data_IF_551480738012
#
_entry.id   IF_551480738012
#
_cell.length_a   1.000
_cell.length_b   1.000
_cell.length_c   1.000
_cell.angle_alpha   90.00
_cell.angle_beta   90.00
_cell.angle_gamma   90.00
#
_symmetry.space_group_name_H-M   'P 1'
#
loop_
_entity.id
_entity.type
_entity.pdbx_description
1 polymer ?
#
# COMPACT_ATOMS: atom_id res chain seq x y z
N UNK A 1 -11.97 25.03 -1.00
CA UNK A 1 -12.24 25.03 0.27
C UNK A 1 -11.88 24.05 0.50
N UNK A 2 -11.60 22.55 0.32
CA UNK A 2 -11.25 21.54 1.32
C UNK A 2 -9.75 20.93 1.04
N UNK A 3 -9.48 21.19 -0.12
CA UNK A 3 -7.72 21.51 -0.38
C UNK A 3 -7.11 22.69 0.14
N UNK A 4 -7.38 24.00 0.48
CA UNK A 4 -7.03 25.04 0.77
C UNK A 4 -6.74 24.70 2.77
N UNK A 5 -8.04 24.27 2.82
CA UNK A 5 -7.70 23.53 4.59
C UNK A 5 -6.91 22.96 5.10
N UNK A 6 -6.36 21.66 3.96
CA UNK A 6 -5.51 20.59 3.80
C UNK A 6 -6.42 19.39 4.75
N UNK A 7 -7.66 19.44 4.38
CA UNK A 7 -8.24 18.22 4.76
C UNK A 7 -8.85 17.68 3.27
N UNK A 8 -8.47 17.95 2.30
CA UNK A 8 -8.30 17.09 1.12
C UNK A 8 -7.23 16.00 1.56
N UNK A 9 -7.20 14.77 1.49
CA UNK A 9 -6.02 13.63 1.21
C UNK A 9 -5.29 13.38 -0.06
N UNK A 10 -4.87 13.85 -0.67
CA UNK A 10 -4.63 13.89 -1.63
C UNK A 10 -4.51 12.25 -2.67
N UNK A 11 -4.04 11.33 -1.40
CA UNK A 11 -3.69 9.96 -1.56
C UNK A 11 -4.85 9.36 -2.04
N UNK A 12 -6.22 10.06 -1.30
CA UNK A 12 -7.45 9.30 -1.83
C UNK A 12 -7.66 9.34 -3.37
N UNK A 13 -7.72 10.93 -4.05
CA UNK A 13 -7.70 10.56 -5.92
C UNK A 13 -6.30 9.83 -6.21
N UNK A 14 -5.42 9.72 -5.78
CA UNK A 14 -4.20 9.12 -5.96
C UNK A 14 -4.28 7.45 -5.87
N UNK A 15 -4.63 7.04 -5.19
CA UNK A 15 -5.28 5.61 -5.11
C UNK A 15 -6.58 5.27 -5.63
N UNK A 16 -8.10 5.82 -5.09
CA UNK A 16 -9.14 5.68 -5.50
C UNK A 16 -9.83 6.27 -7.07
N UNK A 17 -9.18 7.46 -7.30
CA UNK A 17 -9.75 8.37 -7.77
C UNK A 17 -11.10 8.92 -6.94
N UNK A 18 -10.79 8.59 -6.09
CA UNK A 18 -12.07 9.35 -5.11
C UNK A 18 -11.61 10.73 -3.97
N UNK A 19 -12.41 11.78 -4.26
CA UNK A 19 -12.24 12.61 -3.63
C UNK A 19 -11.87 12.45 -1.86
N UNK A 20 -12.84 11.49 -0.97
CA UNK A 20 -13.43 11.09 -0.32
C UNK A 20 -14.30 10.67 0.04
N UNK A 21 -13.87 9.29 0.60
CA UNK A 21 -15.51 8.51 1.04
C UNK A 21 -15.04 7.60 2.60
N UNK A 22 -15.55 7.64 3.37
CA UNK A 22 -15.25 6.81 4.65
C UNK A 22 -16.35 6.10 5.32
N UNK A 23 -16.24 5.10 5.80
CA UNK A 23 -17.38 4.51 6.43
C UNK A 23 -18.06 5.33 7.86
N UNK A 24 -19.01 5.64 8.08
CA UNK A 24 -19.61 6.01 9.23
C UNK A 24 -19.06 5.57 10.36
N UNK A 25 -19.29 6.11 11.92
CA UNK A 25 -18.91 6.03 12.82
C UNK A 25 -19.27 4.39 13.42
N UNK A 26 -20.85 4.58 13.05
CA UNK A 26 -21.27 3.45 13.81
C UNK A 26 -20.34 2.37 13.37
N UNK A 27 -19.49 2.33 12.11
CA UNK A 27 -18.91 0.87 11.41
C UNK A 27 -17.55 0.64 12.32
N UNK A 28 -17.12 1.81 13.23
CA UNK A 28 -15.93 1.46 14.33
C UNK A 28 -16.46 0.23 15.16
N UNK A 29 -18.05 0.00 15.60
CA UNK A 29 -18.52 -0.98 16.05
C UNK A 29 -18.50 -2.42 15.84
N UNK A 30 -18.19 -2.43 14.66
CA UNK A 30 -17.97 -3.50 13.29
C UNK A 30 -16.31 -4.04 13.60
N UNK A 31 -15.41 -3.27 13.44
CA UNK A 31 -13.79 -3.27 13.68
C UNK A 31 -13.63 -4.32 14.71
N UNK A 32 -12.65 -5.68 14.46
CA UNK A 32 -12.15 -5.89 15.83
C UNK A 32 -10.70 -5.58 16.34
N UNK A 33 -10.39 -4.71 15.17
CA UNK A 33 -8.95 -3.59 15.75
C UNK A 33 -8.58 -2.26 15.34
N UNK A 34 -8.89 -1.49 15.68
CA UNK A 34 -8.58 0.45 16.05
C UNK A 34 -7.45 0.76 16.13
N UNK A 35 -6.73 1.46 14.98
CA UNK A 35 -5.86 2.44 15.23
C UNK A 35 -6.27 3.90 14.99
N UNK A 36 -6.56 4.76 16.03
CA UNK A 36 -6.40 6.22 16.01
C UNK A 36 -4.78 6.32 15.98
N UNK A 37 -4.71 7.10 14.24
CA UNK A 37 -3.17 7.85 14.35
C UNK A 37 -3.61 9.06 13.60
N UNK A 38 -2.82 9.98 14.42
CA UNK A 38 -3.19 11.50 14.22
C UNK A 38 -4.55 11.63 14.34
N UNK A 39 -5.75 10.96 15.01
CA UNK A 39 -6.96 11.40 15.36
C UNK A 39 -7.21 11.65 16.41
N UNK A 40 -7.50 12.99 17.17
CA UNK A 40 -8.10 13.15 18.80
C UNK A 40 -9.08 12.49 18.75
N UNK A 41 -9.83 11.89 18.74
CA UNK A 41 -11.29 10.96 18.82
C UNK A 41 -12.10 11.66 19.53
N UNK A 42 -11.83 11.88 20.82
CA UNK A 42 -12.83 12.20 22.43
C UNK A 42 -12.69 13.59 21.88
N UNK A 43 -11.94 14.53 21.62
CA UNK A 43 -11.75 16.09 21.50
C UNK A 43 -12.23 16.59 19.96
N UNK A 44 -11.95 15.53 18.71
CA UNK A 44 -12.20 16.21 17.78
C UNK A 44 -13.55 15.71 17.36
N UNK A 45 -14.00 14.58 17.36
CA UNK A 45 -15.22 13.63 17.04
C UNK A 45 -16.03 13.33 18.11
N UNK A 46 -16.24 14.41 19.02
CA UNK A 46 -16.87 13.72 20.82
C UNK A 46 -18.33 13.25 20.50
N UNK A 47 -19.20 13.86 19.50
CA UNK A 47 -20.42 13.08 19.62
C UNK A 47 -20.25 11.39 19.14
N UNK A 48 -19.59 10.89 18.40
CA UNK A 48 -18.72 9.95 17.95
C UNK A 48 -18.11 9.12 18.65
N UNK A 49 -17.51 9.78 19.46
CA UNK A 49 -16.66 8.80 20.23
C UNK A 49 -16.99 7.66 21.28
N UNK A 50 -18.65 7.76 21.52
CA UNK A 50 -18.86 6.66 22.49
C UNK A 50 -18.58 5.17 21.34
N UNK A 51 -18.71 5.34 20.08
CA UNK A 51 -18.62 3.89 19.03
C UNK A 51 -17.31 3.19 19.61
N UNK A 52 -16.39 4.21 19.91
CA UNK A 52 -15.06 3.73 19.73
C UNK A 52 -14.88 3.19 21.41
N UNK A 53 -15.55 3.99 22.50
CA UNK A 53 -15.53 3.42 23.60
C UNK A 53 -16.09 1.99 23.72
N UNK A 54 -17.60 2.27 22.98
CA UNK A 54 -18.18 1.07 23.32
C UNK A 54 -17.71 -0.34 22.59
N UNK A 55 -16.93 -0.31 21.39
CA UNK A 55 -16.39 -1.26 20.87
C UNK A 55 -15.32 -1.87 21.49
N UNK A 56 -14.54 -1.25 22.25
CA UNK A 56 -13.91 -2.14 23.50
C UNK A 56 -14.88 -2.79 24.38
N UNK A 57 -15.80 -2.76 24.80
CA UNK A 57 -16.49 -3.87 24.99
C UNK A 57 -16.91 -5.16 24.88
N UNK A 58 -16.99 -5.03 23.26
CA UNK A 58 -16.93 -6.22 22.27
C UNK A 58 -16.03 -6.87 22.28
N UNK A 59 -14.36 -6.34 22.70
CA UNK A 59 -13.43 -7.25 22.83
C UNK A 59 -12.44 -6.57 21.35
N UNK A 60 -12.83 -4.72 21.03
CA UNK A 60 -12.22 -4.56 20.16
C UNK A 60 -10.45 -3.93 20.63
N UNK A 61 -9.45 -4.21 20.35
CA UNK A 61 -8.48 -3.53 20.36
C UNK A 61 -8.38 -2.50 20.28
N UNK A 62 -7.88 -1.24 20.90
CA UNK A 62 -7.51 0.11 20.73
C UNK A 62 -6.19 0.60 20.57
N UNK A 63 -5.35 0.63 19.53
CA UNK A 63 -4.31 1.37 19.21
C UNK A 63 -4.11 2.55 19.24
N UNK A 64 -3.40 3.81 20.02
CA UNK A 64 -2.83 4.92 19.39
C UNK A 64 -1.92 5.23 18.86
N UNK A 65 -2.11 6.31 17.82
CA UNK A 65 -0.77 7.20 17.72
C UNK A 65 -0.58 8.55 17.68
N UNK A 66 0.21 8.97 18.75
CA UNK A 66 0.35 10.36 18.97
C UNK A 66 1.31 10.68 19.60
N UNK A 67 1.85 11.47 18.89
CA UNK A 67 3.13 11.85 19.89
C UNK A 67 3.25 12.35 21.52
N UNK A 68 2.22 13.21 21.31
CA UNK A 68 2.14 13.97 22.95
C UNK A 68 0.65 12.41 23.73
N UNK A 69 0.75 12.60 24.34
CA UNK A 69 -0.38 11.93 25.38
C UNK A 69 -1.54 12.55 25.00
N UNK A 70 -2.16 12.20 24.17
CA UNK A 70 -3.67 13.20 23.51
C UNK A 70 -4.95 12.48 23.96
N UNK A 71 -6.16 12.98 24.24
CA UNK A 71 -7.26 12.63 24.77
C UNK A 71 -7.24 11.07 24.04
N UNK A 72 -7.08 10.73 23.26
CA UNK A 72 -7.50 9.62 22.56
C UNK A 72 -6.78 8.58 22.84
N UNK A 73 -5.21 8.79 23.74
CA UNK A 73 -4.23 8.02 24.11
C UNK A 73 -4.90 7.16 25.49
N UNK A 74 -5.64 8.05 25.99
CA UNK A 74 -6.73 7.41 27.20
C UNK A 74 -7.33 6.69 26.74
N UNK A 75 -7.62 5.95 25.69
CA UNK A 75 -8.55 4.83 24.96
C UNK A 75 -7.77 4.05 24.34
N UNK A 76 -6.15 4.13 24.29
CA UNK A 76 -5.75 2.94 23.86
C UNK A 76 -4.66 2.14 25.01
N UNK A 77 -5.13 0.79 24.26
CA UNK A 77 -4.79 -0.21 24.52
C UNK A 77 -2.93 -0.32 24.54
N UNK A 78 -2.82 0.09 23.82
CA UNK A 78 -1.54 0.67 23.20
C UNK A 78 -1.16 1.87 23.01
N UNK A 79 -0.43 2.72 22.79
CA UNK A 79 0.00 4.11 22.83
C UNK A 79 1.52 3.73 21.88
N UNK A 80 1.73 4.40 21.22
CA UNK A 80 2.82 4.77 19.92
C UNK A 80 3.16 5.88 19.90
N UNK A 81 4.21 6.56 20.23
CA UNK A 81 4.41 8.21 20.60
C UNK A 81 5.09 8.32 19.49
N UNK A 82 5.24 8.06 18.23
CA UNK A 82 6.71 8.46 16.87
C UNK A 82 6.72 10.32 17.40
N UNK A 83 8.15 10.25 17.03
CA UNK A 83 8.23 12.07 16.42
C UNK A 83 7.53 12.49 15.44
N UNK A 84 6.97 13.65 16.14
CA UNK A 84 5.68 14.07 14.61
C UNK A 84 6.21 14.57 12.99
N UNK A 85 5.25 13.76 12.57
CA UNK A 85 5.79 14.03 10.84
C UNK A 85 6.63 13.06 10.59
N UNK A 86 6.97 11.50 11.39
CA UNK A 86 7.40 10.80 11.02
C UNK A 86 7.03 9.40 10.86
N UNK A 87 5.89 9.51 10.80
CA UNK A 87 4.70 8.83 11.10
C UNK A 87 4.99 7.34 9.46
N UNK A 88 4.89 7.85 8.59
CA UNK A 88 4.96 7.51 7.45
C UNK A 88 6.35 6.47 7.66
N UNK A 89 7.55 6.80 8.45
CA UNK A 89 8.42 5.49 8.69
C UNK A 89 8.13 4.49 9.37
N UNK A 90 7.31 4.92 10.50
CA UNK A 90 6.66 3.47 11.15
C UNK A 90 5.72 2.73 10.27
N UNK A 91 4.95 3.22 9.66
CA UNK A 91 3.92 3.08 8.44
C UNK A 91 4.55 1.74 7.67
N UNK A 92 5.52 2.34 6.96
CA UNK A 92 6.45 1.36 5.83
C UNK A 92 6.86 0.64 6.95
N UNK A 93 7.11 0.42 8.31
CA UNK A 93 8.27 -0.71 8.76
C UNK A 93 6.95 -1.51 8.94
N UNK A 94 5.75 -0.74 9.29
CA UNK A 94 4.50 -1.77 9.70
C UNK A 94 3.99 -2.70 8.46
N UNK A 95 3.90 -1.95 7.30
CA UNK A 95 3.71 -2.76 5.87
C UNK A 95 5.01 -3.69 5.78
N UNK A 96 6.32 -3.43 6.49
CA UNK A 96 6.95 -4.58 5.91
C UNK A 96 6.98 -5.91 6.50
N UNK A 97 6.62 -5.99 7.86
CA UNK A 97 6.03 -6.90 8.82
C UNK A 97 5.12 -7.82 7.73
N UNK A 98 3.97 -6.70 7.58
CA UNK A 98 3.04 -7.53 7.08
C UNK A 98 3.13 -8.15 5.62
N UNK A 99 3.97 -7.54 4.47
CA UNK A 99 4.75 -8.34 3.43
C UNK A 99 5.10 -9.51 3.89
N UNK A 100 6.01 -9.28 4.71
CA UNK A 100 7.07 -10.23 4.83
C UNK A 100 6.02 -11.67 5.60
N UNK A 101 5.68 -11.65 6.64
CA UNK A 101 4.69 -12.15 7.16
C UNK A 101 3.55 -13.22 6.30
N UNK A 102 2.98 -12.07 5.78
CA UNK A 102 1.18 -12.58 5.51
C UNK A 102 0.99 -12.93 4.01
N UNK A 103 2.16 -12.32 3.23
CA UNK A 103 1.91 -12.12 1.32
C UNK A 103 3.79 -12.97 1.20
N UNK A 104 4.85 -13.15 2.44
CA UNK A 104 5.62 -13.83 1.64
C UNK A 104 6.35 -15.65 2.17
N UNK A 105 5.95 -15.52 3.63
CA UNK A 105 7.03 -16.01 4.62
C UNK A 105 5.22 -17.57 4.74
N UNK A 106 4.08 -16.49 5.14
CA UNK A 106 2.84 -17.38 5.42
C UNK A 106 1.85 -16.44 4.62
N UNK A 107 1.82 -17.00 3.42
CA UNK A 107 0.33 -16.37 2.56
C UNK A 107 -0.75 -16.37 3.03
N UNK A 108 -1.37 -15.51 3.21
CA UNK A 108 -3.07 -15.31 3.23
C UNK A 108 -3.55 -15.32 2.51
N UNK A 109 -4.20 -16.77 1.80
CA UNK A 109 -5.35 -16.82 0.98
C UNK A 109 -6.47 -15.17 0.62
N UNK A 110 -6.60 -15.22 1.91
CA UNK A 110 -7.94 -13.44 2.06
C UNK A 110 -7.07 -12.66 0.95
N UNK A 111 -5.55 -12.23 2.10
CA UNK A 111 -4.95 -11.03 1.28
C UNK A 111 -4.81 -11.24 -0.03
N UNK A 112 -4.22 -12.67 -0.63
CA UNK A 112 -3.84 -12.75 -1.54
C UNK A 112 -4.81 -13.04 -2.89
N UNK A 113 -6.14 -13.13 -2.44
CA UNK A 113 -6.68 -12.74 -3.28
C UNK A 113 -7.44 -11.78 -3.54
N UNK A 114 -7.40 -10.71 -2.60
CA UNK A 114 -8.14 -9.44 -2.42
C UNK A 114 -7.02 -8.44 -2.76
N UNK A 115 -5.70 -8.74 -3.13
CA UNK A 115 -4.83 -7.86 -3.90
C UNK A 115 -4.48 -8.20 -5.28
N UNK A 116 -5.23 -9.57 -5.72
CA UNK A 116 -4.84 -10.06 -7.47
C UNK A 116 -6.19 -9.19 -7.38
N UNK A 117 -7.41 -8.94 -6.81
CA UNK A 117 -9.07 -8.29 -7.47
C UNK A 117 -8.94 -7.20 -7.66
N UNK A 118 -8.74 -6.38 -6.17
CA UNK A 118 -9.01 -5.23 -6.31
C UNK A 118 -7.74 -4.42 -6.39
N UNK A 119 -6.92 -4.51 -6.51
CA UNK A 119 -5.13 -3.63 -6.69
C UNK A 119 -4.99 -3.83 -7.59
N UNK A 120 -3.93 -2.87 -8.30
CA UNK A 120 -3.11 -3.01 -9.49
C UNK A 120 -1.70 -3.95 -9.38
N UNK A 121 -1.79 -4.72 -7.98
CA UNK A 121 0.02 -5.19 -7.59
C UNK A 121 -0.36 -6.02 -8.97
N UNK A 122 -1.18 -6.97 -9.83
CA UNK A 122 -0.67 -7.63 -10.83
C UNK A 122 -0.37 -7.52 -12.10
N UNK A 123 -1.00 -5.75 -12.10
CA UNK A 123 -0.43 -5.23 -13.61
C UNK A 123 1.47 -4.66 -13.72
N UNK A 124 1.65 -4.67 -15.25
CA UNK A 124 3.22 -4.54 -15.80
C UNK A 124 3.36 -2.96 -15.34
N UNK A 125 4.47 -3.11 -15.54
CA UNK A 125 5.07 -1.85 -15.32
C UNK A 125 6.25 -1.92 -16.35
N UNK A 126 6.78 -0.81 -17.24
CA UNK A 126 7.81 -0.92 -18.00
C UNK A 126 9.33 -0.82 -17.46
N UNK A 127 10.21 -1.55 -17.03
CA UNK A 127 11.49 -0.71 -16.90
C UNK A 127 12.21 -0.11 -17.42
N UNK A 128 12.53 1.04 -17.38
CA UNK A 128 13.49 2.30 -18.62
C UNK A 128 14.99 2.43 -17.72
N UNK A 129 15.50 2.49 -18.72
CA UNK A 129 16.90 2.77 -18.50
C UNK A 129 17.16 4.43 -18.31
N UNK A 130 17.64 4.70 -17.45
CA UNK A 130 18.40 5.83 -16.75
C UNK A 130 19.01 6.03 -16.37
N UNK A 131 20.10 7.09 -16.95
CA UNK A 131 21.92 7.20 -16.23
C UNK A 131 22.46 6.15 -16.10
N UNK A 132 22.21 4.66 -16.81
CA UNK A 132 23.20 3.04 -16.65
C UNK A 132 22.12 2.32 -15.84
N UNK A 133 21.12 2.56 -14.93
CA UNK A 133 20.46 1.93 -13.92
C UNK A 133 18.96 1.67 -14.71
N UNK A 134 18.45 0.63 -14.77
CA UNK A 134 17.07 0.05 -14.57
C UNK A 134 16.10 1.28 -13.25
N UNK A 135 15.17 1.87 -14.00
CA UNK A 135 13.98 2.11 -13.09
C UNK A 135 12.67 1.86 -13.53
N UNK A 136 11.96 2.03 -12.25
CA UNK A 136 10.07 1.59 -12.66
C UNK A 136 9.75 3.34 -14.07
N UNK A 137 9.35 2.73 -14.89
CA UNK A 137 8.67 3.58 -15.70
C UNK A 137 7.02 3.44 -15.70
N UNK A 138 6.02 3.72 -16.59
CA UNK A 138 4.82 3.89 -16.91
C UNK A 138 3.87 2.37 -16.71
N UNK A 139 3.29 1.81 -16.24
CA UNK A 139 2.41 0.72 -16.41
C UNK A 139 2.38 0.37 -18.13
N UNK A 140 2.52 -0.69 -18.31
CA UNK A 140 2.30 -1.46 -19.81
C UNK A 140 0.75 -1.11 -20.17
N UNK A 141 0.00 -0.63 -21.54
CA UNK A 141 -0.82 -0.84 -22.10
C UNK A 141 -1.12 -1.56 -23.22
N UNK A 142 -2.25 -1.69 -23.27
CA UNK A 142 -2.67 -2.51 -24.56
C UNK A 142 -1.97 -2.02 -25.72
N UNK A 143 -2.37 -1.06 -25.65
CA UNK A 143 -1.67 -0.29 -27.09
C UNK A 143 -0.29 -0.53 -27.52
N UNK A 144 0.75 -0.63 -26.31
CA UNK A 144 1.73 -1.26 -26.29
C UNK A 144 2.11 -2.64 -27.09
N UNK A 145 1.34 -3.27 -27.69
CA UNK A 145 1.18 -4.54 -28.34
C UNK A 145 1.14 -4.30 -29.65
N UNK A 146 1.49 -5.12 -30.13
CA UNK A 146 0.63 -5.09 -31.88
C UNK A 146 -0.70 -5.58 -31.95
N UNK A 147 -1.32 -4.72 -32.60
CA UNK A 147 -2.87 -4.16 -32.74
C UNK A 147 -3.40 -4.11 -31.53
N UNK A 148 -2.95 -3.32 -31.13
CA UNK A 148 -3.51 -3.15 -29.50
C UNK A 148 -3.73 -4.31 -28.89
N UNK A 149 -3.24 -5.32 -28.55
CA UNK A 149 -4.25 -6.81 -28.13
C UNK A 149 -5.48 -6.21 -28.65
N UNK A 150 -6.38 -6.56 -30.12
CA UNK A 150 -7.09 -6.42 -30.34
C UNK A 150 -8.11 -5.52 -29.63
N UNK A 151 -7.70 -4.48 -28.48
CA UNK A 151 -8.82 -3.42 -28.16
C UNK A 151 -8.66 -1.96 -29.31
N UNK A 152 -10.14 -1.91 -29.46
CA UNK A 152 -10.25 -0.88 -30.74
C UNK A 152 -10.21 0.52 -29.77
N UNK A 153 -11.13 0.28 -28.76
CA UNK A 153 -11.35 1.94 -27.88
C UNK A 153 -10.37 1.93 -27.00
N UNK A 154 -9.65 3.14 -26.72
CA UNK A 154 -9.23 3.36 -25.90
C UNK A 154 -8.00 2.15 -25.30
N UNK A 155 -7.09 1.70 -26.31
CA UNK A 155 -6.58 1.09 -25.76
C UNK A 155 -5.08 1.14 -25.23
N UNK A 156 -4.69 2.50 -25.27
CA UNK A 156 -3.86 3.72 -24.40
C UNK A 156 -4.66 3.83 -23.11
N UNK A 157 -5.62 3.17 -22.79
CA UNK A 157 -6.11 4.12 -21.21
C UNK A 157 -6.38 2.38 -20.18
N UNK A 158 -5.83 1.27 -20.77
CA UNK A 158 -6.73 -0.40 -21.04
C UNK A 158 -4.48 -1.08 -20.23
N UNK A 159 -4.77 -1.43 -19.24
CA UNK A 159 -3.53 -1.83 -18.39
C UNK A 159 -3.44 -3.32 -18.70
N UNK A 160 -2.30 -4.00 -18.51
CA UNK A 160 -2.49 -5.53 -19.04
C UNK A 160 -1.27 -6.41 -17.60
N UNK A 161 -1.91 -7.23 -17.46
CA UNK A 161 -1.26 -8.83 -16.81
C UNK A 161 -1.04 -9.87 -17.22
N UNK A 162 -0.31 -10.89 -16.77
CA UNK A 162 -0.51 -11.95 -17.12
C UNK A 162 -1.76 -12.98 -16.50
N UNK A 163 -2.22 -13.76 -16.65
CA UNK A 163 -2.93 -14.62 -16.36
C UNK A 163 -2.46 -15.94 -15.58
N UNK A 164 -2.55 -16.08 -14.62
CA UNK A 164 -1.43 -17.02 -13.95
C UNK A 164 -1.95 -18.55 -14.37
N UNK A 165 -3.27 -18.76 -14.94
CA UNK A 165 -3.39 -19.78 -15.25
C UNK A 165 -2.83 -20.44 -16.64
N UNK A 166 -2.75 -19.68 -17.72
CA UNK A 166 -2.76 -19.96 -19.06
C UNK A 166 -1.17 -19.06 -18.71
N UNK A 167 -0.56 -18.26 -18.30
CA UNK A 167 0.70 -17.72 -18.14
C UNK A 167 0.36 -16.37 -20.00
N UNK A 168 -0.56 -16.64 -20.31
CA UNK A 168 -0.60 -15.25 -21.35
C UNK A 168 -1.15 -13.90 -21.28
N UNK A 169 -0.85 -13.12 -21.74
CA UNK A 169 -1.02 -11.82 -21.25
C UNK A 169 -2.51 -11.57 -21.46
N UNK A 170 -3.43 -10.66 -21.03
CA UNK A 170 -4.64 -11.05 -20.91
C UNK A 170 -4.91 -8.93 -20.40
N UNK A 171 -5.89 -8.72 -21.07
CA UNK A 171 -6.55 -7.38 -20.51
C UNK A 171 -7.57 -6.79 -20.28
N UNK A 172 -7.72 -7.41 -18.36
CA UNK A 172 -8.85 -7.29 -17.53
C UNK A 172 -9.51 -5.80 -17.80
N UNK A 173 -10.78 -6.16 -17.44
CA UNK A 173 -11.92 -5.60 -17.84
C UNK A 173 -11.67 -4.46 -16.41
N UNK A 174 -12.48 -3.28 -16.18
CA UNK A 174 -12.47 -2.40 -14.97
C UNK A 174 -11.35 -1.34 -15.32
N UNK A 175 -10.28 -1.64 -16.56
CA UNK A 175 -9.08 -0.14 -16.10
C UNK A 175 -10.20 0.90 -16.81
N UNK A 176 -9.95 2.22 -16.95
CA UNK A 176 -10.26 3.58 -17.35
C UNK A 176 -10.52 3.54 -18.83
N UNK A 177 -9.59 2.91 -19.45
CA UNK A 177 -10.14 2.84 -21.20
C UNK A 177 -11.29 2.26 -21.35
N UNK A 178 -11.83 1.61 -20.92
CA UNK A 178 -13.17 0.71 -20.83
C UNK A 178 -14.66 1.86 -19.78
N UNK A 179 -14.17 2.68 -19.21
CA UNK A 179 -15.37 3.85 -18.97
C UNK A 179 -16.16 4.68 -19.97
N UNK A 180 -15.59 4.79 -20.83
CA UNK A 180 -15.82 5.77 -22.05
C UNK A 180 -15.95 5.01 -23.34
N UNK A 181 -16.44 5.28 -24.53
CA UNK A 181 -16.67 5.13 -25.06
C UNK A 181 -17.33 3.63 -25.83
N UNK A 182 -17.37 3.02 -24.50
CA UNK A 182 -17.88 1.75 -24.86
C UNK A 182 -18.75 1.32 -23.41
N UNK A 183 -19.37 -0.02 -23.45
CA UNK A 183 -20.11 -0.49 -22.10
C UNK A 183 -20.21 -1.82 -21.64
N UNK A 184 -20.53 -2.12 -20.36
CA UNK A 184 -20.50 -3.34 -20.01
C UNK A 184 -19.25 -3.86 -19.77
N UNK A 185 -18.14 -3.22 -19.54
CA UNK A 185 -17.01 -3.68 -19.56
C UNK A 185 -15.83 -3.04 -17.76
N UNK A 186 -16.38 -2.11 -17.99
CA UNK A 186 -16.16 -0.88 -16.88
C UNK A 186 -16.97 -1.81 -15.27
N UNK A 187 -15.90 -2.58 -15.05
CA UNK A 187 -16.48 -3.18 -13.54
C UNK A 187 -15.39 -4.11 -12.99
N UNK A 188 -15.38 -4.78 -11.91
CA UNK A 188 -14.11 -5.15 -11.49
C UNK A 188 -13.82 -6.77 -11.33
N UNK A 189 -15.05 -7.51 -11.89
CA UNK A 189 -14.71 -8.76 -11.87
C UNK A 189 -13.34 -9.35 -12.94
N UNK A 190 -12.60 -9.78 -12.32
CA UNK A 190 -11.60 -10.37 -12.94
C UNK A 190 -11.75 -11.08 -14.76
N UNK A 191 -12.20 -10.54 -15.72
CA UNK A 191 -12.50 -11.36 -16.31
C UNK A 191 -11.76 -11.04 -17.72
N UNK A 192 -11.01 -11.62 -18.96
CA UNK A 192 -10.78 -11.15 -20.14
C UNK A 192 -11.69 -10.63 -20.98
N UNK A 193 -11.11 -9.09 -21.20
CA UNK A 193 -11.79 -8.23 -21.83
C UNK A 193 -12.26 -8.37 -22.94
N UNK A 194 -11.75 -9.09 -23.55
CA UNK A 194 -12.20 -10.47 -25.30
C UNK A 194 -13.49 -11.70 -25.06
N UNK A 195 -12.60 -12.76 -24.16
CA UNK A 195 -13.41 -13.94 -23.62
C UNK A 195 -14.84 -13.77 -23.36
N UNK A 196 -14.44 -12.52 -22.22
CA UNK A 196 -15.07 -12.35 -20.96
C UNK A 196 -15.06 -13.65 -19.90
N UNK A 197 -14.23 -14.86 -20.07
CA UNK A 197 -13.80 -16.18 -18.98
C UNK A 197 -13.36 -15.59 -18.14
N UNK A 198 -13.07 -15.73 -16.72
CA UNK A 198 -12.81 -15.52 -15.81
C UNK A 198 -10.87 -15.67 -15.93
N UNK A 199 -10.46 -14.57 -15.07
CA UNK A 199 -8.75 -14.88 -14.87
C UNK A 199 -8.73 -14.90 -13.70
N UNK A 200 -6.96 -15.65 -13.42
CA UNK A 200 -6.51 -15.42 -12.31
C UNK A 200 -5.26 -14.73 -12.00
N UNK A 201 -5.72 -13.33 -12.07
CA UNK A 201 -4.53 -12.13 -12.34
C UNK A 201 -2.87 -12.34 -11.53
N UNK A 202 -1.60 -13.31 -12.45
CA UNK A 202 -0.57 -13.06 -11.43
C UNK A 202 -0.44 -12.14 -10.86
N UNK A 203 0.29 -12.32 -10.01
CA UNK A 203 0.79 -11.30 -8.55
C UNK A 203 2.08 -11.06 -8.76
N UNK A 204 3.09 -12.25 -9.03
CA UNK A 204 4.34 -11.92 -9.04
C UNK A 204 5.20 -12.68 -10.71
N UNK A 205 6.23 -12.09 -10.84
CA UNK A 205 6.91 -12.55 -11.49
C UNK A 205 7.94 -13.90 -11.31
N UNK A 206 8.13 -13.74 -10.04
CA UNK A 206 8.89 -14.85 -9.11
C UNK A 206 8.36 -16.11 -9.28
N UNK A 207 9.28 -16.90 -9.45
CA UNK A 207 9.17 -18.13 -10.23
C UNK A 207 8.43 -18.71 -11.60
N UNK A 208 8.32 -17.51 -12.29
CA UNK A 208 8.07 -17.33 -13.98
C UNK A 208 8.40 -16.14 -14.20
N UNK A 209 10.19 -16.29 -14.35
CA UNK A 209 10.86 -15.25 -14.83
C UNK A 209 11.94 -15.49 -15.80
N UNK A 210 12.30 -14.23 -16.58
CA UNK A 210 12.91 -14.73 -17.63
C UNK A 210 14.45 -13.96 -17.15
N UNK A 211 14.43 -13.68 -16.41
CA UNK A 211 15.90 -13.00 -15.96
C UNK A 211 15.34 -11.98 -14.68
N UNK A 212 16.55 -11.48 -13.61
CA UNK A 212 16.74 -10.38 -12.91
C UNK A 212 17.31 -9.61 -13.12
N UNK A 213 16.63 -8.46 -12.73
CA UNK A 213 17.41 -7.05 -13.08
C UNK A 213 17.33 -6.31 -11.89
N UNK A 214 18.62 -5.35 -11.59
CA UNK A 214 18.63 -4.49 -10.58
C UNK A 214 18.38 -3.29 -10.74
N UNK A 215 17.08 -2.70 -10.55
CA UNK A 215 16.23 -1.40 -10.40
C UNK A 215 16.37 -0.58 -8.98
N UNK A 216 16.43 0.65 -9.53
CA UNK A 216 16.66 1.13 -8.67
C UNK A 216 15.69 2.60 -7.98
N UNK A 217 15.20 2.67 -6.55
CA UNK A 217 14.58 3.03 -6.01
C UNK A 217 14.55 4.20 -4.84
N UNK A 218 14.44 5.87 -5.24
CA UNK A 218 14.52 6.78 -4.44
C UNK A 218 14.70 6.74 -3.29
N UNK A 219 15.98 7.33 -2.29
CA UNK A 219 15.53 6.86 -0.44
C UNK A 219 15.94 8.48 -0.42
N UNK A 220 15.11 8.89 0.35
CA UNK A 220 15.06 10.30 1.16
C UNK A 220 15.31 9.84 2.58
N UNK A 221 15.21 9.08 3.40
CA UNK A 221 15.77 8.99 4.76
C UNK A 221 17.00 9.39 5.40
N UNK A 222 17.64 9.70 4.18
CA UNK A 222 19.25 10.11 4.66
C UNK A 222 19.25 11.31 4.93
N UNK A 223 18.48 12.40 4.19
CA UNK A 223 18.63 13.83 3.84
C UNK A 223 18.01 14.44 5.12
N UNK A 224 19.26 15.13 5.48
CA UNK A 224 19.24 15.68 6.95
C UNK A 224 18.29 17.13 6.40
N UNK A 225 17.48 17.71 7.29
CA UNK A 225 16.61 18.73 7.65
C UNK A 225 17.11 19.69 7.85
N UNK A 226 16.53 20.81 7.12
CA UNK A 226 17.31 22.38 7.27
C UNK A 226 17.41 22.59 8.32
N UNK A 227 16.77 22.43 9.80
CA UNK A 227 17.31 22.33 10.92
C UNK A 227 17.78 21.62 12.19
N UNK A 228 17.98 20.55 11.44
CA UNK A 228 18.40 19.40 12.23
C UNK A 228 17.68 18.75 13.08
N UNK A 229 16.41 19.01 12.74
CA UNK A 229 15.15 18.51 13.88
C UNK A 229 14.83 17.21 14.20
N UNK A 230 14.77 16.64 12.87
CA UNK A 230 14.52 15.34 12.66
C UNK A 230 15.91 14.36 12.84
N UNK A 231 15.95 13.20 12.85
CA UNK A 231 16.42 12.07 13.33
C UNK A 231 16.81 11.23 11.52
N UNK A 232 17.97 11.35 10.89
CA UNK A 232 18.38 10.36 9.57
C UNK A 232 18.49 9.24 9.90
N UNK A 233 18.19 8.33 8.94
CA UNK A 233 18.88 7.37 8.71
C UNK A 233 19.87 7.04 7.30
N UNK A 234 21.36 7.07 7.31
CA UNK A 234 22.10 7.29 6.41
C UNK A 234 22.06 5.89 5.41
N UNK A 235 21.65 6.10 4.07
CA UNK A 235 21.90 5.44 3.41
C UNK A 235 22.45 5.79 1.71
N UNK A 236 22.54 4.86 0.39
CA UNK A 236 22.52 5.70 -0.90
C UNK A 236 21.06 6.19 -1.21
N UNK A 237 21.35 7.63 -1.37
CA UNK A 237 19.61 8.04 -2.56
C UNK A 237 19.08 7.41 -3.66
N UNK A 238 19.69 6.33 -4.08
CA UNK A 238 18.98 5.60 -5.12
C UNK A 238 19.49 4.10 -4.59
N UNK A 239 18.77 3.12 -3.95
CA UNK A 239 18.68 1.66 -3.48
C UNK A 239 18.16 0.92 -4.58
N UNK A 240 19.29 0.27 -4.89
CA UNK A 240 19.47 -0.68 -6.24
C UNK A 240 18.95 -1.96 -5.24
N UNK A 241 17.50 -2.62 -6.40
CA UNK A 241 17.01 -3.78 -5.70
C UNK A 241 16.82 -4.88 -6.58
N UNK A 242 16.61 -6.15 -7.21
CA UNK A 242 16.63 -7.24 -7.46
C UNK A 242 15.56 -7.57 -7.83
N UNK A 243 14.84 -7.52 -9.15
CA UNK A 243 13.51 -7.53 -9.42
C UNK A 243 13.62 -8.66 -10.73
N UNK A 244 12.52 -9.70 -10.31
CA UNK A 244 12.10 -10.51 -11.39
C UNK A 244 11.62 -10.28 -12.67
N UNK A 245 11.88 -10.17 -13.90
CA UNK A 245 11.61 -9.79 -15.02
C UNK A 245 10.92 -10.45 -16.22
N UNK A 246 10.08 -10.25 -17.07
CA UNK A 246 9.86 -11.15 -17.95
C UNK A 246 10.02 -10.10 -19.36
N UNK A 247 10.56 -10.42 -20.73
CA UNK A 247 10.68 -9.33 -21.34
C UNK A 247 9.83 -9.66 -22.70
N UNK A 248 9.05 -8.57 -22.81
CA UNK A 248 7.82 -8.35 -23.68
C UNK A 248 8.61 -8.12 -25.08
N UNK A 249 7.71 -8.01 -25.68
CA UNK A 249 7.80 -7.69 -27.86
C UNK A 249 6.55 -6.53 -27.68
N UNK A 250 6.91 -5.22 -27.29
CA UNK A 250 6.18 -4.20 -27.36
C UNK A 250 6.04 -3.51 -28.82
N UNK A 251 5.53 -3.98 -29.65
CA UNK A 251 5.38 -3.48 -31.32
C UNK A 251 7.11 -3.21 -31.82
N UNK A 252 7.89 -4.34 -31.72
CA UNK A 252 8.95 -4.77 -31.62
C UNK A 252 10.32 -4.03 -31.52
N UNK A 253 9.98 -4.34 -30.23
CA UNK A 253 10.62 -3.39 -29.23
C UNK A 253 10.83 -4.70 -27.82
N UNK A 254 12.12 -4.94 -27.22
CA UNK A 254 12.09 -5.95 -26.71
C UNK A 254 12.21 -5.71 -25.11
N UNK A 255 11.26 -5.33 -24.36
CA UNK A 255 11.04 -4.84 -23.04
C UNK A 255 11.23 -5.39 -21.80
N UNK A 256 11.93 -4.82 -21.03
CA UNK A 256 11.68 -5.63 -19.50
C UNK A 256 10.33 -5.14 -18.88
N UNK A 257 9.38 -6.10 -18.13
CA UNK A 257 8.71 -5.47 -17.19
C UNK A 257 8.54 -6.32 -16.44
N UNK A 258 8.18 -5.85 -14.75
CA UNK A 258 7.82 -6.35 -13.50
C UNK A 258 6.44 -6.09 -12.94
N UNK A 259 5.73 -7.14 -12.26
CA UNK A 259 4.30 -6.77 -11.44
C UNK A 259 4.66 -5.39 -10.34
N UNK A 260 3.66 -4.97 -10.27
CA UNK A 260 3.56 -3.83 -9.29
C UNK A 260 4.04 -4.53 -7.93
N UNK A 261 3.75 -5.48 -7.62
CA UNK A 261 3.76 -6.61 -6.12
C UNK A 261 5.40 -6.34 -6.55
N UNK A 262 6.20 -6.78 -7.41
CA UNK A 262 7.25 -7.10 -7.36
C UNK A 262 8.35 -5.63 -6.93
N UNK A 263 7.39 -5.36 -7.98
CA UNK A 263 8.40 -3.37 -7.46
C UNK A 263 8.11 -2.89 -6.00
N UNK A 264 6.50 -3.41 -5.48
CA UNK A 264 6.39 -2.94 -3.82
C UNK A 264 7.44 -3.97 -3.06
N UNK A 265 7.19 -4.90 -3.07
CA UNK A 265 8.32 -6.23 -1.97
C UNK A 265 9.61 -5.23 -2.14
N UNK A 266 10.40 -5.32 -3.37
CA UNK A 266 11.61 -4.89 -3.44
C UNK A 266 11.59 -3.02 -2.65
N UNK A 267 10.41 -1.97 -2.82
CA UNK A 267 10.40 -0.69 -2.63
C UNK A 267 10.55 -0.68 -0.72
N UNK A 268 9.88 -2.26 -0.35
CA UNK A 268 9.37 -1.97 1.04
C UNK A 268 10.50 -2.87 1.75
N UNK A 269 11.89 -3.28 1.21
CA UNK A 269 13.11 -4.43 1.11
C UNK A 269 13.14 -5.47 1.66
N UNK A 270 11.78 -6.05 0.97
CA UNK A 270 11.63 -7.94 1.51
C UNK A 270 12.83 -8.79 0.59
N UNK A 271 13.77 -9.14 1.55
CA UNK A 271 14.21 -10.32 1.08
C UNK A 271 13.46 -11.39 0.31
N UNK A 272 13.14 -11.95 -0.58
CA UNK A 272 12.69 -13.09 -1.58
C UNK A 272 13.70 -14.21 -1.87
N UNK A 273 13.35 -15.65 -1.67
CA UNK A 273 14.46 -16.54 -1.92
C UNK A 273 14.61 -16.46 -3.78
N UNK A 274 15.61 -16.76 -4.03
CA UNK A 274 16.33 -17.12 -5.18
C UNK A 274 16.28 -15.87 -5.81
N UNK A 275 16.17 -14.58 -5.15
CA UNK A 275 16.48 -13.24 -5.74
C UNK A 275 17.79 -12.56 -5.68
N UNK A 276 17.96 -12.79 -4.05
CA UNK A 276 19.40 -12.03 -3.88
C UNK A 276 19.48 -11.04 -3.62
N UNK A 277 20.50 -10.45 -3.53
CA UNK A 277 21.19 -8.22 -3.93
C UNK A 277 21.32 -8.09 -2.52
N UNK A 278 21.19 -6.61 -2.26
CA UNK A 278 21.71 -5.59 -1.22
C UNK A 278 20.22 -5.12 -1.07
N UNK A 279 20.46 -4.26 -0.12
CA UNK A 279 19.16 -3.46 0.18
C UNK A 279 18.06 -3.74 0.26
N UNK A 280 18.32 -5.14 0.88
CA UNK A 280 16.74 -5.87 1.17
C UNK A 280 17.39 -6.55 2.49
N UNK A 281 16.15 -7.02 3.76
CA UNK A 281 16.43 -7.53 5.07
C UNK A 281 16.21 -8.76 4.65
N UNK A 282 16.75 -9.53 5.77
CA UNK A 282 16.60 -10.95 6.07
C UNK A 282 16.06 -11.03 7.27
N UNK A 283 16.51 -9.81 8.37
CA UNK A 283 15.69 -10.05 9.43
C UNK A 283 14.94 -8.38 9.48
N UNK A 284 14.46 -8.45 10.90
CA UNK A 284 13.45 -6.85 11.34
C UNK A 284 14.78 -6.17 11.91
N UNK A 285 15.95 -6.69 12.40
CA UNK A 285 16.95 -6.44 13.00
C UNK A 285 17.89 -5.70 12.06
N UNK A 286 18.17 -5.63 10.81
CA UNK A 286 18.91 -5.30 10.14
C UNK A 286 18.15 -4.03 9.67
N UNK A 287 19.58 -2.77 9.97
CA UNK A 287 19.07 -1.15 9.80
C UNK A 287 18.72 -1.52 8.28
N UNK A 288 18.24 -1.66 7.53
CA UNK A 288 17.24 -1.31 5.73
C UNK A 288 16.30 -0.71 5.89
N UNK A 289 16.40 0.00 5.00
CA UNK A 289 15.34 1.02 4.81
C UNK A 289 13.80 0.14 4.77
N UNK A 290 12.95 0.57 5.98
CA UNK A 290 11.59 0.27 5.68
C UNK A 290 11.65 -0.83 6.66
N UNK A 291 12.78 -1.29 7.44
CA UNK A 291 12.68 -2.36 8.52
C UNK A 291 12.13 -1.45 9.72
N UNK A 292 11.88 -2.40 10.77
CA UNK A 292 11.41 -2.35 12.03
C UNK A 292 12.41 -1.49 12.76
N UNK A 293 14.02 -2.07 12.60
CA UNK A 293 15.05 -1.24 13.19
C UNK A 293 15.28 -0.04 12.59
N UNK A 294 15.19 -0.17 11.19
CA UNK A 294 15.30 1.20 10.76
C UNK A 294 14.52 2.35 10.92
N UNK A 295 12.99 2.13 11.22
CA UNK A 295 11.99 3.28 11.59
C UNK A 295 12.36 3.45 13.21
N UNK A 296 13.34 3.06 14.19
CA UNK A 296 13.17 2.98 15.55
C UNK A 296 14.10 4.18 15.49
N UNK A 297 15.23 4.59 14.65
CA UNK A 297 16.04 4.97 14.39
C UNK A 297 15.13 7.23 14.36
N UNK A 298 14.50 6.85 13.65
CA UNK A 298 13.91 7.48 12.92
C UNK A 298 12.48 8.19 14.00
N UNK A 299 11.78 7.26 13.82
CA UNK A 299 10.15 7.60 15.08
C UNK A 299 10.68 7.88 16.10
N UNK A 300 11.77 7.32 16.77
CA UNK A 300 12.11 6.98 18.46
C UNK A 300 11.25 5.71 18.79
N UNK A 301 10.15 5.67 18.24
CA UNK A 301 9.48 3.98 18.21
C UNK A 301 9.63 2.90 18.42
N UNK A 302 10.13 1.77 19.77
CA UNK A 302 10.45 0.86 19.77
C UNK A 302 10.09 -0.41 18.45
N UNK A 303 11.02 -1.22 18.10
CA UNK A 303 10.98 -1.51 16.82
C UNK A 303 9.65 -2.86 17.35
N UNK A 304 9.94 -3.65 18.42
CA UNK A 304 9.43 -4.73 18.80
C UNK A 304 7.72 -4.37 19.54
N UNK A 305 7.62 -3.27 19.47
CA UNK A 305 6.35 -2.72 19.78
C UNK A 305 5.88 -2.23 17.78
N UNK A 306 6.39 -1.91 17.15
CA UNK A 306 6.30 -2.04 15.80
C UNK A 306 5.40 -3.38 15.23
N UNK A 307 6.36 -4.36 15.58
CA UNK A 307 6.07 -5.31 14.86
C UNK A 307 4.83 -6.32 15.67
N UNK A 308 4.28 -5.93 16.97
CA UNK A 308 4.03 -6.59 17.57
C UNK A 308 2.42 -5.89 17.50
N UNK A 309 2.08 -4.47 17.13
CA UNK A 309 1.32 -3.93 16.60
C UNK A 309 1.00 -4.23 15.14
N UNK A 310 1.58 -4.09 14.06
CA UNK A 310 1.77 -4.69 12.80
C UNK A 310 1.26 -6.63 12.48
N UNK A 311 1.79 -7.26 13.38
CA UNK A 311 1.30 -8.53 13.39
C UNK A 311 -0.21 -8.50 14.10
N UNK A 312 -0.49 -8.06 14.97
CA UNK A 312 -1.67 -8.04 15.73
C UNK A 312 -2.53 -7.38 14.36
N UNK A 313 -2.44 -6.49 13.76
CA UNK A 313 -3.46 -6.05 13.04
C UNK A 313 -3.72 -6.63 11.85
N UNK A 314 -2.88 -6.99 11.39
CA UNK A 314 -2.82 -8.12 10.07
C UNK A 314 -3.56 -9.85 10.25
N UNK A 315 -3.06 -9.91 12.15
CA UNK A 315 -3.77 -11.21 12.28
C UNK A 315 -5.58 -11.40 12.14
N UNK A 316 -5.86 -9.74 12.95
CA UNK A 316 -7.25 -9.85 12.78
C UNK A 316 -7.88 -9.53 11.69
N UNK A 317 -7.31 -8.75 10.58
CA UNK A 317 -7.81 -8.61 9.76
C UNK A 317 -7.81 -10.01 8.97
N UNK A 318 -6.87 -11.00 8.98
CA UNK A 318 -6.54 -12.11 8.41
C UNK A 318 -7.71 -12.86 9.05
N UNK A 319 -7.68 -13.34 9.97
CA UNK A 319 -9.01 -14.41 10.69
C UNK A 319 -10.27 -13.40 10.53
N UNK A 320 -10.66 -12.02 10.45
CA UNK A 320 -11.89 -11.55 10.36
C UNK A 320 -12.61 -11.18 9.31
N UNK A 321 -11.24 -11.39 7.88
CA UNK A 321 -11.35 -10.89 6.41
C UNK A 321 -11.57 -9.25 6.37
N UNK A 322 -10.60 -8.75 6.72
CA UNK A 322 -10.87 -7.39 6.69
C UNK A 322 -11.06 -6.38 7.83
N UNK A 323 -11.55 -6.66 9.03
CA UNK A 323 -11.89 -5.53 10.41
C UNK A 323 -11.01 -5.26 10.59
N UNK A 324 -9.64 -4.93 10.42
CA UNK A 324 -9.24 -4.14 11.35
C UNK A 324 -9.46 -2.50 10.19
N UNK A 325 -9.32 -1.56 10.92
CA UNK A 325 -9.20 0.24 10.92
C UNK A 325 -8.93 1.00 11.24
N UNK A 326 -7.77 1.91 10.29
CA UNK A 326 -7.43 3.12 10.91
C UNK A 326 -8.09 4.24 10.59
N UNK A 327 -8.61 4.72 12.12
CA UNK A 327 -8.93 6.49 12.06
C UNK A 327 -8.09 7.05 12.01
N UNK A 328 -8.29 8.16 10.81
CA UNK A 328 -6.75 9.16 10.28
C UNK A 328 -7.43 10.56 10.68
N UNK A 329 -6.36 11.18 10.40
CA UNK A 329 -6.88 12.83 10.62
C UNK A 329 -5.66 13.80 10.65
N UNK A 330 -5.94 15.11 10.61
CA UNK A 330 -5.67 16.16 10.82
C UNK A 330 -3.68 15.98 10.83
N UNK A 331 -3.74 15.57 11.64
CA UNK A 331 -2.19 15.35 12.34
C UNK A 331 -1.10 14.11 11.55
N UNK A 332 -2.04 13.54 10.68
CA UNK A 332 -1.12 12.88 9.80
C UNK A 332 -1.43 13.83 8.20
N UNK A 333 -2.78 14.62 8.43
CA UNK A 333 -2.61 14.90 7.03
C UNK A 333 -2.58 16.73 6.45
N UNK A 334 -1.94 17.51 7.80
CA UNK A 334 -1.49 18.73 7.68
C UNK A 334 0.19 19.09 7.68
N UNK A 335 0.62 17.87 7.38
CA UNK A 335 2.43 17.88 6.66
C UNK A 335 2.54 18.57 5.40
N UNK A 336 3.47 18.52 5.01
CA UNK A 336 4.05 18.58 3.45
C UNK A 336 3.77 17.61 2.97
N UNK A 337 4.39 16.81 3.25
CA UNK A 337 4.28 14.90 2.89
C UNK A 337 2.94 14.33 3.20
N UNK A 338 2.07 14.85 3.41
CA UNK A 338 0.41 14.03 3.66
C UNK A 338 0.11 12.75 3.44
N UNK A 339 0.92 13.15 1.51
CA UNK A 339 0.60 11.52 0.72
C UNK A 339 0.98 10.67 1.54
N UNK A 340 2.45 10.89 2.07
CA UNK A 340 3.30 9.81 2.04
C UNK A 340 2.95 8.75 3.55
N UNK A 341 2.75 10.10 4.48
CA UNK A 341 1.80 9.28 5.58
C UNK A 341 0.45 8.50 5.50
N UNK A 342 -0.07 9.24 4.49
CA UNK A 342 -1.75 8.71 4.28
C UNK A 342 -1.81 7.55 3.28
N UNK A 343 -0.51 7.02 2.26
CA UNK A 343 0.07 6.38 1.45
C UNK A 343 0.21 5.11 2.15
N UNK A 344 0.85 4.99 3.49
CA UNK A 344 1.43 3.90 4.23
C UNK A 344 0.62 3.42 4.66
N UNK A 345 -0.11 3.90 5.61
CA UNK A 345 -1.49 4.00 6.35
C UNK A 345 -2.22 2.89 5.13
N UNK A 346 -2.61 3.56 4.12
CA UNK A 346 -3.78 2.92 3.21
C UNK A 346 -2.85 1.72 2.76
N UNK A 347 -1.14 1.26 2.06
CA UNK A 347 -0.90 0.30 1.87
C UNK A 347 -1.06 -0.87 2.93
N UNK A 348 -0.86 -0.34 4.28
CA UNK A 348 -1.54 -1.22 5.55
C UNK A 348 -2.78 -1.88 5.03
N UNK A 349 -3.92 -1.36 5.18
CA UNK A 349 -5.26 -1.88 4.82
C UNK A 349 -5.63 -2.41 3.69
N UNK A 350 -4.84 -2.02 2.17
CA UNK A 350 -4.92 -3.12 1.54
C UNK A 350 -4.03 -3.99 1.69
N UNK A 351 -2.78 -4.47 2.20
CA UNK A 351 -2.30 -5.67 2.00
C UNK A 351 -3.51 -6.89 2.91
N UNK A 352 -3.80 -5.71 4.13
CA UNK A 352 -4.46 -6.38 4.73
C UNK A 352 -6.24 -7.08 4.16
N UNK A 353 -6.14 -6.45 3.33
CA UNK A 353 -7.94 -6.53 2.91
C UNK A 353 -9.08 -6.11 3.32
N UNK A 354 -8.47 -4.74 4.04
CA UNK A 354 -9.50 -4.49 4.90
C UNK A 354 -10.47 -2.93 4.04
N UNK A 355 -9.87 -2.43 3.08
CA UNK A 355 -11.19 -1.34 2.12
C UNK A 355 -12.32 -2.11 1.36
N UNK A 356 -13.43 -1.84 1.79
CA UNK A 356 -14.17 -2.12 1.07
C UNK A 356 -15.43 -3.22 2.62
N UNK A 357 -14.74 -3.37 3.59
CA UNK A 357 -15.29 -4.40 4.41
C UNK A 357 -15.76 -3.80 5.68
N UNK A 358 -17.29 -3.75 6.01
CA UNK A 358 -17.48 -3.34 7.62
C UNK A 358 -16.54 -4.32 8.54
N UNK A 359 -16.47 -2.93 9.65
CA UNK A 359 -15.49 -2.73 10.40
C UNK A 359 -14.01 -2.56 10.38
N UNK A 360 -13.51 -2.52 8.42
CA UNK A 360 -12.31 -1.99 8.21
C UNK A 360 -12.14 -1.12 7.08
N UNK A 361 -11.19 -0.73 7.11
CA UNK A 361 -10.72 0.32 6.27
C UNK A 361 -10.33 1.87 6.66
N UNK A 362 -10.05 2.60 5.51
CA UNK A 362 -9.65 4.01 6.07
C UNK A 362 -10.51 5.16 6.45
N UNK A 363 -10.82 5.37 7.40
CA UNK A 363 -11.39 6.00 7.92
C UNK A 363 -11.25 7.91 8.67
N UNK A 364 -10.80 8.15 7.46
CA UNK A 364 -10.22 10.35 7.50
C UNK A 364 -11.44 10.21 7.88
N UNK A 365 -11.18 11.63 9.25
CA UNK A 365 -12.08 12.46 9.52
C UNK A 365 -11.50 13.82 9.64
N UNK A 366 -11.76 14.98 9.04
CA UNK A 366 -11.36 16.46 9.25
C UNK A 366 -12.34 17.30 9.31
N UNK A 367 -12.45 18.36 8.20
CA UNK A 367 -13.77 18.77 7.80
C UNK A 367 -15.22 18.16 7.91
N UNK A 368 -16.34 18.67 7.93
CA UNK A 368 -17.41 18.10 6.81
C UNK A 368 -17.49 18.72 5.80
N UNK A 369 -17.28 18.07 4.98
CA UNK A 369 -17.57 18.00 3.59
C UNK A 369 -18.18 16.86 2.86
#
# INVERSE_FOLDING_TARGET
FYDWYCDLPPASPQTWGEQTDVPESADWYNSGFIMMWGSNVPQTRTPDAHFMTEARYKGTQVVTVTPDYSEASKFGDIWLNPRQGTDAAMGMAMGHVILKEFHIDNPSEYFDDYCRAYTDMPFLVKLEERDGRFVPGRMVRASDFAKNLGEKNNPEWKTVCFDEETGDITVPTGSIGFRWGEEGKWNIVPTDSKTGENIRPRKTLLGDHDDILKVGFPYFGGENHEHDYFQTNDHEDVLDRNIPIKYLDLNGEKVAVACVFDLLCANYGIAREGLGGENVAESYKDNIPYTPKWQENITGVNADKVIQVARAFAQNAHVTKGKSMIIIGAAMNHWYHMDMNYRACINMLVFCGCIGQSGGGWSHYVGQE
#
